data_IF_620491399944
#
_entry.id   IF_620491399944
#
_cell.length_a   1.000
_cell.length_b   1.000
_cell.length_c   1.000
_cell.angle_alpha   90.00
_cell.angle_beta   90.00
_cell.angle_gamma   90.00
#
_symmetry.space_group_name_H-M   'P 1'
#
loop_
_entity.id
_entity.type
_entity.pdbx_description
1 polymer ?
#
# COMPACT_ATOMS: atom_id res chain seq x y z
N UNK A 1 25.14 16.21 13.90
CA UNK A 1 25.73 16.07 12.32
C UNK A 1 24.94 16.26 11.65
N UNK A 2 25.50 17.12 10.47
CA UNK A 2 24.41 17.73 9.68
C UNK A 2 23.47 16.99 8.91
N UNK A 3 22.09 17.60 9.08
CA UNK A 3 20.64 16.82 8.09
C UNK A 3 21.44 16.54 6.97
N UNK A 4 22.00 16.76 5.74
CA UNK A 4 23.16 16.56 5.05
C UNK A 4 23.28 15.14 5.21
N UNK A 5 24.16 15.12 6.02
CA UNK A 5 24.71 13.60 6.40
C UNK A 5 23.59 12.51 6.91
N UNK A 6 22.67 13.27 7.65
CA UNK A 6 21.43 12.39 8.20
C UNK A 6 21.16 11.60 7.51
N UNK A 7 20.46 12.23 6.09
CA UNK A 7 19.61 12.16 5.19
C UNK A 7 20.31 11.23 4.30
N UNK A 8 21.70 11.18 3.91
CA UNK A 8 22.75 10.21 3.00
C UNK A 8 22.55 8.85 3.52
N UNK A 9 22.82 8.64 4.78
CA UNK A 9 22.60 7.42 5.28
C UNK A 9 21.30 6.90 5.62
N UNK A 10 20.40 7.15 6.21
CA UNK A 10 18.96 7.51 5.81
C UNK A 10 18.46 6.80 4.67
N UNK A 11 18.96 7.33 3.37
CA UNK A 11 18.55 7.15 2.32
C UNK A 11 19.45 5.87 2.10
N UNK A 12 20.60 5.73 2.55
CA UNK A 12 21.30 4.42 2.32
C UNK A 12 20.55 3.52 2.60
N UNK A 13 20.18 3.16 3.84
CA UNK A 13 19.34 2.05 4.84
C UNK A 13 18.31 2.05 3.68
N UNK A 14 17.42 3.00 3.62
CA UNK A 14 16.17 2.85 3.06
C UNK A 14 15.91 2.16 1.56
N UNK A 15 17.50 2.38 0.46
CA UNK A 15 17.19 2.01 -0.33
C UNK A 15 17.60 0.17 0.05
N UNK A 16 18.35 -0.44 0.78
CA UNK A 16 19.12 -1.57 0.98
C UNK A 16 17.64 -2.88 2.10
N UNK A 17 16.92 -1.60 2.56
CA UNK A 17 15.55 -2.37 2.92
C UNK A 17 15.18 -3.97 1.78
N UNK A 18 14.95 -4.52 2.46
CA UNK A 18 14.25 -6.04 2.16
C UNK A 18 12.91 -5.44 1.38
N UNK A 19 12.18 -4.52 2.38
CA UNK A 19 10.87 -4.31 2.29
C UNK A 19 10.51 -3.76 0.67
N UNK A 20 11.70 -2.25 0.12
CA UNK A 20 11.73 -2.19 -1.40
C UNK A 20 12.15 -2.94 -2.04
N UNK A 21 12.99 -3.55 -2.09
CA UNK A 21 13.55 -4.64 -2.70
C UNK A 21 12.90 -5.71 -2.98
N UNK A 22 12.14 -6.18 -2.36
CA UNK A 22 11.24 -7.24 -2.89
C UNK A 22 9.98 -6.81 -3.31
N UNK A 23 9.50 -5.07 -3.64
CA UNK A 23 8.65 -4.57 -4.54
C UNK A 23 8.92 -4.73 -5.95
N UNK A 24 10.44 -5.02 -6.57
CA UNK A 24 11.10 -4.87 -7.59
C UNK A 24 10.38 -6.92 -8.60
N UNK A 25 10.00 -7.76 -7.10
CA UNK A 25 9.77 -8.90 -7.71
C UNK A 25 8.79 -9.16 -8.35
N UNK A 26 7.60 -7.44 -8.18
CA UNK A 26 6.56 -7.31 -9.15
C UNK A 26 6.68 -6.93 -10.71
N UNK A 27 7.89 -6.66 -10.19
CA UNK A 27 7.89 -6.41 -12.25
C UNK A 27 7.86 -8.17 -13.02
N UNK A 28 8.39 -8.79 -12.59
CA UNK A 28 8.48 -10.40 -13.32
C UNK A 28 7.08 -10.57 -13.48
N UNK A 29 6.04 -10.42 -12.31
CA UNK A 29 4.74 -10.90 -12.70
C UNK A 29 4.00 -9.97 -13.04
N UNK A 30 4.32 -8.54 -13.54
CA UNK A 30 3.74 -7.37 -14.71
C UNK A 30 4.12 -7.82 -16.25
N UNK A 31 5.40 -8.32 -16.55
CA UNK A 31 5.77 -8.63 -17.66
C UNK A 31 5.37 -10.42 -18.21
N UNK A 32 5.18 -10.61 -17.32
CA UNK A 32 4.26 -11.69 -17.64
C UNK A 32 3.02 -12.28 -17.99
N UNK A 33 2.32 -11.63 -16.66
CA UNK A 33 0.93 -11.81 -17.11
C UNK A 33 -0.26 -10.26 -17.90
N UNK A 34 1.29 -9.43 -18.17
CA UNK A 34 0.72 -8.19 -18.69
C UNK A 34 0.56 -7.03 -18.22
N UNK A 35 0.36 -5.36 -18.58
CA UNK A 35 0.52 -4.50 -17.63
C UNK A 35 -1.22 -3.89 -18.12
N UNK A 36 -2.47 -4.90 -18.93
CA UNK A 36 -2.98 -4.38 -19.36
C UNK A 36 -4.26 -5.21 -19.44
N UNK A 37 -5.64 -5.79 -18.78
CA UNK A 37 -6.10 -6.85 -18.80
C UNK A 37 -6.92 -6.41 -19.89
N UNK A 38 -7.36 -7.44 -21.40
CA UNK A 38 -8.23 -7.00 -21.36
C UNK A 38 -9.96 -7.35 -21.42
N UNK A 39 -10.23 -6.83 -20.58
CA UNK A 39 -11.86 -6.36 -19.88
C UNK A 39 -12.78 -6.93 -21.09
N UNK A 40 -13.56 -7.34 -20.90
CA UNK A 40 -15.00 -7.88 -21.60
C UNK A 40 -15.99 -6.77 -21.42
N UNK A 41 -15.35 -5.46 -20.62
CA UNK A 41 -16.01 -3.85 -20.88
C UNK A 41 -14.96 -2.89 -21.61
N UNK A 42 -15.89 -2.39 -21.95
CA UNK A 42 -15.53 -1.31 -23.06
C UNK A 42 -13.85 -0.59 -22.36
N UNK A 43 -13.78 -0.63 -21.03
CA UNK A 43 -12.89 0.43 -20.39
C UNK A 43 -11.65 -0.83 -19.91
N UNK A 44 -10.23 -0.63 -20.34
CA UNK A 44 -9.28 -1.34 -19.50
C UNK A 44 -9.43 -1.29 -17.80
N UNK A 45 -8.87 -2.31 -17.74
CA UNK A 45 -8.73 -2.48 -15.94
C UNK A 45 -7.01 -2.12 -15.82
N UNK A 46 -6.94 -1.16 -14.97
CA UNK A 46 -5.64 -0.54 -14.37
C UNK A 46 -4.95 -1.83 -13.57
N UNK A 47 -4.03 -2.35 -13.67
CA UNK A 47 -2.89 -3.17 -12.79
C UNK A 47 -2.09 -2.12 -12.10
N UNK A 48 -1.53 -2.55 -10.60
CA UNK A 48 -0.50 -1.90 -9.54
C UNK A 48 -1.47 -1.39 -8.62
N UNK A 49 -2.91 -1.46 -8.44
CA UNK A 49 -3.30 -0.95 -7.34
C UNK A 49 -3.49 -1.85 -6.09
N UNK A 50 -4.29 -1.35 -5.23
CA UNK A 50 -4.39 -2.17 -3.98
C UNK A 50 -5.56 -3.36 -4.20
N UNK A 51 -6.22 -2.79 -5.39
CA UNK A 51 -7.31 -3.69 -5.54
C UNK A 51 -7.08 -3.74 -7.00
N UNK A 52 -8.11 -4.34 -7.96
CA UNK A 52 -8.22 -4.87 -9.16
C UNK A 52 -9.92 -4.18 -9.10
N UNK A 53 -10.09 -2.85 -10.10
CA UNK A 53 -11.29 -2.04 -9.73
C UNK A 53 -12.12 -2.74 -11.07
N UNK A 54 -13.08 -3.54 -10.41
CA UNK A 54 -14.21 -4.11 -11.95
C UNK A 54 -15.37 -3.35 -12.32
N UNK A 55 -15.84 -2.53 -12.69
CA UNK A 55 -16.76 -1.75 -13.49
C UNK A 55 -18.47 -2.73 -13.26
N UNK A 56 -19.10 -2.29 -12.39
CA UNK A 56 -20.37 -3.05 -11.87
C UNK A 56 -21.52 -2.14 -11.70
N UNK A 57 -22.07 -1.71 -12.58
CA UNK A 57 -23.38 -0.78 -12.58
C UNK A 57 -22.78 0.83 -12.59
N UNK A 58 -23.21 1.41 -11.79
CA UNK A 58 -22.78 2.66 -11.18
C UNK A 58 -21.63 2.69 -10.60
N UNK A 59 -21.05 1.81 -9.96
CA UNK A 59 -20.08 1.53 -9.22
C UNK A 59 -18.60 0.68 -9.91
N UNK A 60 -18.16 0.25 -8.57
CA UNK A 60 -16.93 -1.06 -8.83
C UNK A 60 -17.07 -2.20 -7.62
N UNK A 61 -16.72 -3.54 -8.32
CA UNK A 61 -16.45 -4.37 -7.56
C UNK A 61 -14.75 -4.46 -7.16
N UNK A 62 -14.38 -4.30 -6.03
CA UNK A 62 -13.30 -4.43 -6.09
C UNK A 62 -12.87 -5.71 -5.38
N UNK A 63 -11.61 -6.41 -6.24
CA UNK A 63 -11.11 -7.75 -5.85
C UNK A 63 -9.42 -7.53 -5.73
N UNK A 64 -9.10 -8.07 -4.30
CA UNK A 64 -7.48 -8.25 -4.07
C UNK A 64 -7.43 -9.37 -3.21
N UNK A 65 -5.95 -9.98 -3.07
CA UNK A 65 -5.30 -11.26 -2.56
C UNK A 65 -3.87 -10.73 -2.04
N UNK A 66 -4.16 -11.33 -0.27
CA UNK A 66 -2.88 -11.35 -0.03
C UNK A 66 -2.22 -12.88 0.36
N UNK A 67 -1.06 -13.08 0.00
CA UNK A 67 -0.15 -14.56 0.90
C UNK A 67 0.93 -13.22 1.69
N UNK A 68 0.68 -14.28 2.98
CA UNK A 68 1.46 -13.95 4.53
C UNK A 68 2.76 -14.32 4.06
N UNK A 69 3.66 -13.96 4.97
CA UNK A 69 4.90 -14.15 4.94
C UNK A 69 5.14 -15.49 5.03
N UNK A 70 5.64 -16.40 5.24
CA UNK A 70 5.63 -18.11 5.49
C UNK A 70 6.55 -17.96 6.68
N UNK A 71 7.73 -17.21 7.44
CA UNK A 71 7.95 -16.67 8.78
C UNK A 71 7.19 -16.28 9.58
N UNK A 72 6.04 -15.49 9.13
CA UNK A 72 5.31 -15.11 10.11
C UNK A 72 4.28 -16.05 10.37
N UNK A 73 3.81 -16.69 9.99
CA UNK A 73 2.89 -18.07 9.68
C UNK A 73 3.30 -19.38 10.09
N UNK A 74 4.69 -19.51 10.98
CA UNK A 74 5.35 -20.30 11.46
C UNK A 74 5.82 -19.30 12.62
N UNK A 75 5.89 -18.67 13.05
CA UNK A 75 6.48 -17.75 14.16
C UNK A 75 5.60 -17.03 15.07
N UNK A 76 4.50 -16.48 14.46
CA UNK A 76 3.13 -16.29 14.94
C UNK A 76 2.40 -16.26 14.23
N UNK A 77 1.65 -17.30 14.12
CA UNK A 77 0.52 -17.63 13.60
C UNK A 77 -1.09 -17.02 13.93
N UNK A 78 -0.87 -16.76 15.06
CA UNK A 78 -2.41 -15.89 15.26
C UNK A 78 -2.02 -14.58 14.72
N UNK A 79 -1.01 -13.91 14.29
CA UNK A 79 -0.68 -12.89 14.13
C UNK A 79 -0.92 -12.69 12.98
N UNK A 80 -0.46 -13.44 12.10
CA UNK A 80 -0.35 -13.78 10.87
C UNK A 80 -1.57 -14.21 9.88
N UNK A 81 -2.94 -15.01 10.88
CA UNK A 81 -4.23 -14.80 10.83
C UNK A 81 -4.90 -13.63 10.91
N UNK A 82 -4.69 -12.65 11.53
CA UNK A 82 -5.16 -11.22 12.12
C UNK A 82 -4.86 -10.39 10.71
N UNK A 83 -3.69 -10.40 10.53
CA UNK A 83 -3.10 -9.63 9.44
C UNK A 83 -3.36 -10.04 7.95
N UNK A 84 -4.20 -11.60 7.39
CA UNK A 84 -4.03 -11.74 6.60
C UNK A 84 -5.62 -11.47 6.20
N UNK A 85 -6.35 -10.92 7.15
CA UNK A 85 -7.67 -10.63 6.95
C UNK A 85 -7.71 -8.70 6.86
N UNK A 86 -6.47 -8.47 7.50
CA UNK A 86 -6.80 -6.81 8.05
C UNK A 86 -6.11 -6.50 6.94
N UNK A 87 -5.00 -6.73 6.01
CA UNK A 87 -4.49 -6.41 5.63
C UNK A 87 -5.39 -5.97 3.30
N UNK A 88 -6.31 -7.00 3.89
CA UNK A 88 -7.33 -7.42 2.82
C UNK A 88 -8.45 -5.96 2.60
N UNK A 89 -8.65 -5.69 4.20
CA UNK A 89 -9.87 -5.13 4.49
C UNK A 89 -9.33 -3.53 4.27
N UNK A 90 -7.64 -3.27 4.29
CA UNK A 90 -7.11 -2.20 4.23
C UNK A 90 -7.33 -1.48 2.50
N UNK A 91 -7.05 -2.84 2.19
CA UNK A 91 -6.66 -2.29 0.29
C UNK A 91 -7.80 -2.22 -0.01
N UNK A 92 -9.12 -2.64 0.71
CA UNK A 92 -10.41 -2.24 0.17
C UNK A 92 -10.84 -0.55 0.61
N UNK A 93 -10.63 -0.37 1.76
CA UNK A 93 -10.71 0.70 2.22
C UNK A 93 -9.97 2.15 1.21
N UNK A 94 -9.06 1.26 1.35
CA UNK A 94 -7.20 2.14 0.49
C UNK A 94 -7.74 2.87 -0.82
N UNK A 95 -9.11 1.82 -1.39
CA UNK A 95 -9.11 2.39 -2.74
C UNK A 95 -11.08 2.94 -2.60
N UNK A 96 -11.48 3.69 -1.74
CA UNK A 96 -12.68 4.16 -1.27
C UNK A 96 -13.63 2.77 -1.30
N UNK A 97 -13.40 1.62 -0.93
CA UNK A 97 -14.81 0.74 -0.70
C UNK A 97 -15.02 0.49 0.51
N UNK A 98 -15.93 -0.63 1.01
CA UNK A 98 -16.63 -1.22 1.65
C UNK A 98 -16.38 -2.72 1.22
N UNK A 99 -15.67 -3.15 2.35
CA UNK A 99 -15.10 -4.63 2.61
C UNK A 99 -16.82 -5.64 2.25
N UNK A 100 -17.14 -6.71 1.57
CA UNK A 100 -17.94 -7.40 1.41
C UNK A 100 -17.67 -9.16 2.20
N UNK A 101 -17.15 -9.61 1.71
CA UNK A 101 -16.63 -11.13 2.63
C UNK A 101 -14.95 -11.42 1.78
N UNK A 102 -14.41 -12.55 2.92
CA UNK A 102 -13.09 -12.92 2.69
C UNK A 102 -13.23 -14.52 2.41
N UNK A 103 -12.36 -15.25 1.45
CA UNK A 103 -12.02 -16.49 1.62
C UNK A 103 -10.72 -16.90 1.56
N UNK A 104 -10.31 -17.82 2.05
CA UNK A 104 -9.11 -18.42 2.72
C UNK A 104 -8.29 -19.13 1.83
N UNK A 105 -7.35 -19.60 2.06
CA UNK A 105 -6.61 -20.60 1.24
C UNK A 105 -5.47 -21.23 2.30
N UNK A 106 -5.26 -21.94 3.36
CA UNK A 106 -4.47 -22.38 3.79
C UNK A 106 -3.98 -23.86 3.94
N UNK A 107 -3.05 -24.05 3.99
CA UNK A 107 -2.34 -25.28 3.92
C UNK A 107 -1.46 -25.52 5.38
N UNK A 108 -1.28 -26.67 5.99
CA UNK A 108 -0.40 -26.67 7.19
C UNK A 108 -0.54 -27.99 7.66
N UNK A 109 0.31 -28.20 8.72
CA UNK A 109 0.83 -29.85 8.96
C UNK A 109 -0.32 -30.58 9.37
N UNK A 110 -1.56 -29.96 10.48
CA UNK A 110 -2.36 -30.50 11.04
C UNK A 110 -3.24 -29.36 11.59
N UNK A 111 -4.48 -29.77 11.57
CA UNK A 111 -5.27 -28.67 12.38
C UNK A 111 -5.11 -28.62 13.55
N UNK A 112 -4.27 -28.73 14.33
CA UNK A 112 -3.98 -28.21 15.41
C UNK A 112 -2.36 -26.98 15.40
N UNK A 113 -2.26 -27.41 14.00
CA UNK A 113 -0.94 -26.32 13.68
C UNK A 113 -1.53 -25.23 13.12
N UNK A 114 -2.95 -25.26 12.53
CA UNK A 114 -3.46 -24.38 12.05
C UNK A 114 -4.54 -23.75 13.14
N UNK A 115 -4.42 -24.14 13.73
CA UNK A 115 -5.62 -23.84 15.25
C UNK A 115 -5.36 -22.06 15.56
N UNK A 116 -4.24 -21.82 15.28
CA UNK A 116 -3.87 -20.25 15.75
C UNK A 116 -4.27 -19.35 14.45
N UNK A 117 -3.92 -19.70 13.96
CA UNK A 117 -4.07 -19.00 12.20
C UNK A 117 -5.35 -18.51 12.25
N UNK A 118 -6.56 -19.79 11.91
CA UNK A 118 -7.93 -19.86 12.23
C UNK A 118 -8.56 -18.66 13.23
N UNK A 119 -7.81 -18.89 14.76
CA UNK A 119 -8.39 -17.93 15.81
C UNK A 119 -8.16 -16.70 15.27
N UNK A 120 -6.84 -15.81 14.51
CA UNK A 120 -5.94 -14.76 14.25
C UNK A 120 -7.54 -14.13 12.85
N UNK A 121 -7.71 -15.14 12.16
CA UNK A 121 -8.78 -14.69 11.22
C UNK A 121 -10.19 -14.39 11.75
N UNK A 122 -10.52 -15.32 12.66
CA UNK A 122 -11.90 -15.13 13.22
C UNK A 122 -11.82 -13.59 14.01
N UNK A 123 -10.54 -13.80 14.90
CA UNK A 123 -10.75 -12.29 15.57
C UNK A 123 -10.61 -10.86 14.69
N UNK A 124 -10.11 -11.42 13.83
CA UNK A 124 -10.08 -10.44 12.40
C UNK A 124 -11.20 -9.80 11.94
N UNK A 125 -11.94 -11.00 11.06
CA UNK A 125 -13.32 -11.00 10.66
C UNK A 125 -14.54 -10.37 11.70
N UNK A 126 -14.62 -10.99 12.87
CA UNK A 126 -15.49 -10.40 14.04
C UNK A 126 -14.73 -8.70 14.10
N UNK A 127 -13.30 -8.42 14.70
CA UNK A 127 -13.10 -6.58 14.45
C UNK A 127 -13.34 -5.94 13.92
N UNK A 128 -13.57 -6.35 12.29
CA UNK A 128 -13.46 -5.83 11.04
C UNK A 128 -15.08 -5.85 10.21
N UNK A 129 -16.14 -6.89 11.34
CA UNK A 129 -17.08 -7.15 10.57
C UNK A 129 -17.51 -7.67 8.89
N UNK A 130 -16.28 -8.22 8.75
CA UNK A 130 -16.54 -8.75 7.46
C UNK A 130 -16.40 -10.13 7.28
N UNK A 131 -17.19 -10.91 7.23
CA UNK A 131 -17.64 -12.41 7.12
C UNK A 131 -16.65 -13.53 6.36
N UNK A 132 -15.84 -14.35 6.86
CA UNK A 132 -15.04 -15.48 5.99
C UNK A 132 -16.13 -16.47 5.47
N UNK A 133 -16.55 -16.08 3.97
CA UNK A 133 -17.43 -17.06 3.58
C UNK A 133 -17.29 -18.46 3.11
N UNK A 134 -15.75 -18.94 2.51
CA UNK A 134 -15.76 -20.14 2.10
C UNK A 134 -14.32 -19.92 2.31
N UNK A 135 -12.87 -21.43 1.44
CA UNK A 135 -11.91 -21.02 1.24
C UNK A 135 -11.55 -22.31 0.94
N UNK A 136 -10.27 -22.72 0.91
CA UNK A 136 -9.61 -23.81 0.60
C UNK A 136 -8.89 -24.70 1.95
N UNK A 137 -8.64 -25.67 2.29
CA UNK A 137 -7.70 -25.84 3.70
C UNK A 137 -7.19 -27.29 3.05
N UNK A 138 -5.95 -27.42 3.84
CA UNK A 138 -5.45 -28.64 3.00
C UNK A 138 -4.18 -29.19 5.43
N UNK A 139 -4.85 -29.18 5.59
CA UNK A 139 -4.09 -30.11 6.97
C UNK A 139 -2.70 -31.20 6.92
N UNK A 140 -2.12 -31.64 5.89
CA UNK A 140 -1.35 -32.78 5.21
C UNK A 140 -0.46 -32.34 3.94
N UNK A 141 -0.22 -30.51 4.58
CA UNK A 141 1.11 -30.37 3.74
C UNK A 141 2.50 -30.42 4.59
N UNK A 142 3.45 -30.39 4.24
CA UNK A 142 4.82 -30.37 4.91
C UNK A 142 5.21 -29.04 5.13
N UNK A 143 4.20 -27.85 5.14
CA UNK A 143 4.65 -26.58 5.23
C UNK A 143 3.58 -25.80 5.80
N UNK A 144 3.43 -24.66 6.29
CA UNK A 144 2.81 -23.78 6.66
C UNK A 144 2.45 -22.87 5.69
N UNK A 145 1.34 -22.40 4.86
CA UNK A 145 1.20 -20.93 4.36
C UNK A 145 -0.19 -20.95 4.36
N UNK A 146 -0.61 -19.34 4.14
CA UNK A 146 -1.43 -18.62 3.94
C UNK A 146 -1.80 -17.56 3.17
N UNK A 147 -2.58 -17.60 2.62
CA UNK A 147 -3.56 -16.06 1.75
C UNK A 147 -4.92 -15.72 1.70
N UNK A 148 -5.56 -14.86 1.69
CA UNK A 148 -6.70 -14.22 1.91
C UNK A 148 -7.05 -13.59 0.77
N UNK A 149 -8.06 -14.23 0.11
CA UNK A 149 -8.74 -13.27 -1.18
C UNK A 149 -9.84 -12.28 0.02
N UNK A 150 -10.34 -10.75 -0.85
CA UNK A 150 -11.38 -10.15 -0.35
C UNK A 150 -12.24 -9.83 -1.88
N UNK A 151 -13.47 -9.80 -1.72
CA UNK A 151 -14.02 -9.07 -2.50
C UNK A 151 -14.86 -7.98 -1.68
N UNK A 152 -14.88 -6.46 -2.02
CA UNK A 152 -15.68 -5.40 -1.73
C UNK A 152 -16.04 -4.52 -3.27
N UNK A 153 -16.97 -3.70 -2.51
CA UNK A 153 -17.52 -2.43 -3.30
C UNK A 153 -17.18 -1.08 -3.33
N UNK A 154 -17.06 -0.26 -4.11
CA UNK A 154 -16.86 0.94 -4.01
C UNK A 154 -18.18 1.70 -5.22
N UNK A 155 -18.50 2.94 -4.64
CA UNK A 155 -19.28 4.04 -5.45
C UNK A 155 -18.40 4.96 -6.04
N UNK A 156 -17.38 4.86 -5.71
CA UNK A 156 -16.57 6.14 -6.07
C UNK A 156 -14.73 5.52 -5.60
N UNK A 157 -13.95 5.88 -6.28
CA UNK A 157 -12.82 5.03 -6.44
C UNK A 157 -11.48 6.35 -5.91
N UNK A 158 -11.03 6.04 -4.42
CA UNK A 158 -9.13 6.11 -4.30
C UNK A 158 -8.31 5.25 -5.12
N UNK A 159 -7.85 5.69 -6.02
CA UNK A 159 -6.93 4.55 -7.28
C UNK A 159 -5.48 5.32 -6.66
N UNK A 160 -4.55 4.62 -7.25
CA UNK A 160 -2.86 4.79 -6.84
C UNK A 160 -2.86 6.40 -8.52
N UNK A 161 -3.60 6.00 -9.52
CA UNK A 161 -3.48 6.44 -10.88
C UNK A 161 -3.39 8.27 -11.52
N UNK A 162 -4.14 9.14 -10.15
CA UNK A 162 -4.25 10.04 -10.38
C UNK A 162 -3.46 11.08 -9.77
N UNK A 163 -2.34 11.40 -9.10
CA UNK A 163 -1.51 12.28 -8.03
C UNK A 163 -1.33 13.07 -9.35
N UNK A 164 -1.25 14.68 -9.24
CA UNK A 164 -1.23 15.60 -9.88
C UNK A 164 -0.08 16.43 -8.98
N UNK A 165 1.00 17.00 -10.13
CA UNK A 165 1.60 18.09 -9.39
C UNK A 165 1.11 19.12 -9.11
N UNK A 166 1.68 19.38 -7.86
CA UNK A 166 0.93 20.70 -6.68
C UNK A 166 0.15 19.65 -6.06
N UNK A 167 -0.22 18.43 -5.88
CA UNK A 167 -1.31 17.70 -4.89
C UNK A 167 -0.22 17.38 -3.25
N UNK A 168 -0.54 17.66 -2.31
CA UNK A 168 0.10 17.99 -0.69
C UNK A 168 -0.42 16.12 -0.87
N UNK A 169 0.56 15.72 -0.01
CA UNK A 169 1.07 13.96 0.29
C UNK A 169 0.52 14.33 1.70
N UNK A 170 -0.73 13.41 2.15
CA UNK A 170 -0.67 13.17 3.61
C UNK A 170 -1.01 11.88 3.69
N UNK A 171 -0.12 11.81 5.71
CA UNK A 171 0.13 10.84 6.16
C UNK A 171 -0.98 10.55 7.33
N UNK A 172 -1.44 9.23 7.03
CA UNK A 172 -2.74 9.00 7.71
C UNK A 172 -2.33 7.66 8.72
N UNK A 173 -2.18 7.70 9.78
CA UNK A 173 -2.19 6.39 10.74
C UNK A 173 -3.11 7.07 12.45
N UNK A 174 -2.56 5.23 12.50
CA UNK A 174 -3.49 5.18 14.07
C UNK A 174 -2.30 5.43 14.63
N UNK A 175 -1.52 6.35 15.45
CA UNK A 175 -0.20 6.08 16.71
C UNK A 175 -0.30 5.97 17.95
N UNK A 176 -1.77 5.16 18.08
CA UNK A 176 -2.05 4.43 19.54
C UNK A 176 -1.74 2.54 19.26
N UNK A 177 -0.77 2.56 18.85
CA UNK A 177 -0.05 0.99 18.65
C UNK A 177 1.20 0.61 19.57
N UNK A 178 1.88 -0.15 19.17
CA UNK A 178 3.63 -0.73 19.25
C UNK A 178 3.55 -1.25 18.08
N UNK A 179 5.33 -1.16 18.22
CA UNK A 179 6.64 -2.19 17.19
C UNK A 179 5.93 -3.97 17.53
N UNK A 180 5.66 -4.36 16.32
CA UNK A 180 5.85 -5.53 16.44
C UNK A 180 7.35 -6.48 17.01
N UNK A 181 7.57 -6.96 18.06
CA UNK A 181 8.93 -7.26 19.05
C UNK A 181 9.83 -8.19 17.96
N UNK A 182 9.65 -8.50 16.88
CA UNK A 182 10.30 -9.29 16.02
C UNK A 182 10.50 -8.76 14.51
N UNK A 183 9.19 -7.63 13.88
CA UNK A 183 9.12 -7.30 12.68
C UNK A 183 8.91 -5.74 12.71
N UNK A 184 9.11 -5.56 11.62
CA UNK A 184 9.08 -3.69 11.30
C UNK A 184 7.50 -3.38 11.49
N UNK A 185 6.96 -4.04 11.80
CA UNK A 185 4.94 -4.17 11.87
C UNK A 185 4.93 -2.95 13.08
N UNK A 186 3.76 -1.78 12.85
CA UNK A 186 3.20 -1.10 13.92
C UNK A 186 2.14 -2.02 13.89
N UNK A 187 1.21 -2.03 14.68
CA UNK A 187 -0.02 -2.95 15.43
C UNK A 187 -0.70 -1.74 15.95
N UNK A 188 -1.56 -1.57 15.38
CA UNK A 188 -2.21 -0.24 16.14
C UNK A 188 -4.25 -1.17 16.19
N UNK A 189 -4.17 -2.05 15.86
CA UNK A 189 -5.28 -3.01 15.80
C UNK A 189 -6.13 -3.75 16.32
N UNK A 190 -5.07 -4.38 16.83
CA UNK A 190 -5.59 -5.71 17.73
C UNK A 190 -6.14 -5.32 18.71
N UNK A 191 -5.23 -4.36 19.40
CA UNK A 191 -5.44 -3.67 20.90
C UNK A 191 -6.98 -2.87 20.84
N UNK A 192 -7.27 -2.49 19.57
CA UNK A 192 -8.35 -1.10 19.31
C UNK A 192 -9.59 -1.83 19.44
N UNK A 193 -10.46 -0.82 19.87
CA UNK A 193 -11.82 -1.35 19.85
C UNK A 193 -12.41 -1.35 18.63
N UNK A 194 -13.21 -2.79 18.08
CA UNK A 194 -13.96 -2.80 16.99
C UNK A 194 -14.34 -2.03 16.10
N UNK A 195 -15.16 -1.07 17.45
CA UNK A 195 -16.14 0.31 16.45
C UNK A 195 -15.42 1.01 16.07
N UNK A 196 -14.60 1.23 16.68
CA UNK A 196 -13.37 2.64 16.55
C UNK A 196 -12.43 2.13 15.45
N UNK A 197 -12.08 0.94 14.94
CA UNK A 197 -11.24 -0.06 13.66
C UNK A 197 -12.06 0.52 12.73
N UNK A 198 -13.86 0.28 12.48
CA UNK A 198 -14.71 0.25 11.77
C UNK A 198 -15.03 1.73 11.22
N UNK A 199 -14.88 2.42 12.43
CA UNK A 199 -15.44 3.79 12.03
C UNK A 199 -14.38 4.83 11.39
N UNK A 200 -13.18 4.24 11.90
CA UNK A 200 -11.93 5.26 11.25
C UNK A 200 -11.28 4.74 9.64
N UNK A 201 -11.75 3.46 9.91
CA UNK A 201 -11.52 3.11 8.00
C UNK A 201 -12.71 3.94 7.10
N UNK A 202 -13.94 4.01 7.66
CA UNK A 202 -15.18 4.65 6.91
C UNK A 202 -14.91 6.11 6.46
N UNK A 203 -14.11 6.55 7.14
CA UNK A 203 -13.40 7.72 6.66
C UNK A 203 -13.10 7.94 4.86
N UNK A 204 -11.97 6.57 4.31
CA UNK A 204 -11.91 6.74 3.28
C UNK A 204 -13.03 6.67 2.08
N UNK A 205 -13.80 5.92 1.97
CA UNK A 205 -15.13 5.46 1.47
C UNK A 205 -16.09 7.16 1.45
N UNK A 206 -16.03 7.79 2.44
CA UNK A 206 -16.78 8.69 2.79
C UNK A 206 -15.86 10.17 1.96
N UNK A 207 -14.39 10.35 1.86
CA UNK A 207 -13.88 10.95 1.12
C UNK A 207 -13.76 10.79 0.08
N UNK A 208 -13.59 9.74 -0.51
CA UNK A 208 -13.84 9.25 -1.72
C UNK A 208 -15.42 9.77 -2.45
N UNK A 209 -16.66 9.47 -1.62
CA UNK A 209 -18.01 9.68 -2.24
C UNK A 209 -18.27 11.26 -2.22
N UNK A 210 -17.29 11.99 -1.37
CA UNK A 210 -17.64 13.30 -1.18
C UNK A 210 -16.92 13.76 -2.06
N UNK A 211 -15.93 13.52 -2.91
CA UNK A 211 -14.91 13.96 -3.94
C UNK A 211 -13.60 14.78 -3.62
N UNK A 212 -13.28 14.63 -2.50
CA UNK A 212 -12.59 15.55 -1.92
C UNK A 212 -10.89 14.70 -1.87
N UNK A 213 -11.01 13.19 -2.04
CA UNK A 213 -9.46 12.50 -2.68
C UNK A 213 -10.16 11.21 -3.70
N UNK A 214 -9.36 11.29 -4.35
CA UNK A 214 -9.14 10.37 -5.68
C UNK A 214 -7.99 9.80 -5.96
N UNK A 215 -7.17 10.20 -4.86
CA UNK A 215 -5.74 9.25 -4.86
C UNK A 215 -5.20 9.01 -4.14
N UNK A 216 -4.65 7.54 -3.76
CA UNK A 216 -4.27 7.44 -2.25
C UNK A 216 -3.66 5.87 -2.64
N UNK A 217 -2.97 5.18 -0.94
CA UNK A 217 -3.00 3.66 -1.14
C UNK A 217 -2.46 3.71 0.14
N UNK A 218 -3.01 2.18 0.69
CA UNK A 218 -2.41 1.94 2.23
C UNK A 218 -0.81 1.62 2.22
N UNK A 219 -0.25 1.64 3.48
CA UNK A 219 1.27 1.90 3.51
C UNK A 219 1.30 0.39 3.93
N UNK A 220 1.42 -0.17 2.83
CA UNK A 220 2.06 -1.76 2.91
C UNK A 220 3.76 -1.42 2.99
N UNK A 221 4.26 -3.08 2.48
CA UNK A 221 5.39 -3.52 2.65
C UNK A 221 6.35 -2.94 2.37
N UNK A 222 7.59 -2.16 2.59
CA UNK A 222 8.25 -1.20 2.38
C UNK A 222 7.93 0.50 2.79
N UNK A 223 7.07 0.45 3.63
CA UNK A 223 6.43 1.20 4.46
C UNK A 223 5.91 3.03 4.09
N UNK A 224 6.08 3.91 4.45
CA UNK A 224 5.60 5.01 4.01
C UNK A 224 6.50 5.18 2.86
N UNK A 225 7.70 4.76 2.70
CA UNK A 225 8.58 5.17 1.48
C UNK A 225 8.44 4.73 0.49
N UNK A 226 8.30 3.26 0.52
CA UNK A 226 7.54 1.97 -0.45
C UNK A 226 6.26 2.32 -1.27
N UNK A 227 5.32 2.93 -0.40
CA UNK A 227 3.90 3.46 -1.02
C UNK A 227 4.28 4.12 -1.99
N UNK A 228 5.27 5.44 -0.89
CA UNK A 228 5.30 7.00 -2.14
C UNK A 228 5.86 6.24 -3.33
N UNK A 229 6.68 5.92 -3.43
CA UNK A 229 7.41 5.42 -4.91
C UNK A 229 6.25 4.37 -5.73
N UNK A 230 5.16 3.45 -4.87
CA UNK A 230 4.57 2.58 -6.09
C UNK A 230 3.19 3.83 -6.29
N UNK A 231 2.53 4.97 -5.84
CA UNK A 231 1.72 5.96 -5.71
C UNK A 231 2.27 6.74 -6.76
N UNK A 232 3.73 7.01 -7.41
CA UNK A 232 4.45 7.62 -8.24
C UNK A 232 4.90 7.19 -9.31
N UNK A 233 5.05 5.78 -9.01
CA UNK A 233 5.35 5.45 -10.54
C UNK A 233 3.81 5.18 -11.02
N UNK A 234 2.83 4.85 -10.54
CA UNK A 234 1.62 4.60 -10.94
C UNK A 234 0.56 5.39 -11.69
N UNK A 235 1.35 6.84 -11.09
CA UNK A 235 0.86 8.17 -11.60
C UNK A 235 2.09 8.69 -12.32
N UNK A 236 2.72 8.22 -12.79
CA UNK A 236 3.78 8.50 -13.70
C UNK A 236 4.15 10.29 -13.28
N UNK A 237 4.27 10.54 -12.27
CA UNK A 237 5.02 11.95 -11.21
C UNK A 237 5.88 11.57 -10.74
N UNK A 238 6.54 12.72 -9.65
CA UNK A 238 7.64 12.79 -8.80
C UNK A 238 6.92 13.29 -7.58
N UNK A 239 7.86 13.47 -6.56
CA UNK A 239 7.43 13.89 -5.59
C UNK A 239 8.41 14.51 -4.37
N UNK A 240 8.45 15.56 -4.05
CA UNK A 240 9.15 16.01 -2.42
C UNK A 240 9.05 15.03 -1.79
N UNK A 241 9.31 14.33 -1.06
CA UNK A 241 8.48 13.66 0.34
C UNK A 241 9.85 14.09 1.43
N UNK A 242 8.88 14.94 2.67
CA UNK A 242 9.38 16.13 3.96
C UNK A 242 9.90 14.65 5.23
N UNK A 243 11.06 13.25 4.92
CA UNK A 243 11.04 12.23 6.11
C UNK A 243 10.92 13.48 7.39
N UNK A 244 11.07 14.53 7.35
CA UNK A 244 11.20 15.37 9.12
C UNK A 244 9.78 15.61 9.21
N UNK A 245 9.07 15.50 8.82
CA UNK A 245 7.40 15.80 9.16
C UNK A 245 6.72 14.34 9.07
N UNK A 246 7.52 13.30 8.63
CA UNK A 246 6.87 11.93 9.43
C UNK A 246 7.15 11.39 10.67
N UNK A 247 6.68 12.09 11.45
CA UNK A 247 7.14 12.39 12.76
C UNK A 247 6.56 10.66 13.31
N UNK A 248 7.84 10.09 13.92
CA UNK A 248 7.12 8.34 14.59
C UNK A 248 7.04 8.87 16.31
N UNK A 249 6.22 7.43 16.57
CA UNK A 249 5.88 7.37 17.87
C UNK A 249 6.80 7.92 19.03
N UNK A 250 7.06 8.53 20.09
CA UNK A 250 7.79 8.73 21.06
C UNK A 250 9.15 7.76 21.06
N UNK A 251 8.01 6.55 21.62
CA UNK A 251 9.24 5.25 21.35
C UNK A 251 9.69 4.21 20.32
N UNK A 252 9.55 5.14 19.41
CA UNK A 252 9.73 4.49 17.74
C UNK A 252 10.96 5.38 17.10
N UNK A 253 12.28 4.49 16.89
CA UNK A 253 12.75 5.27 16.00
C UNK A 253 12.71 5.53 14.42
N UNK A 254 13.52 6.61 13.76
CA UNK A 254 13.07 7.17 12.79
C UNK A 254 12.98 6.02 11.58
N UNK A 255 13.84 4.88 11.04
CA UNK A 255 13.99 4.88 9.94
C UNK A 255 13.33 3.32 10.37
N UNK A 256 12.96 2.84 11.64
CA UNK A 256 11.98 1.52 11.95
C UNK A 256 10.37 1.93 11.20
N UNK A 257 10.45 3.30 11.60
CA UNK A 257 8.81 3.83 11.46
C UNK A 257 8.65 4.04 9.79
N UNK A 258 9.52 4.60 9.33
CA UNK A 258 9.50 4.97 8.11
C UNK A 258 9.43 3.66 7.11
N UNK A 259 9.59 2.46 7.66
CA UNK A 259 9.92 0.95 7.35
C UNK A 259 8.41 0.23 7.72
N UNK A 260 7.56 0.69 8.71
CA UNK A 260 6.57 0.35 9.35
C UNK A 260 5.45 -0.31 8.28
N UNK A 261 5.17 -1.27 8.34
CA UNK A 261 3.84 -1.99 8.11
C UNK A 261 3.25 -2.95 8.82
N UNK A 262 2.18 -3.49 8.29
CA UNK A 262 0.99 -3.46 8.24
C UNK A 262 0.07 -3.22 9.13
N UNK A 263 -0.31 -1.86 9.39
CA UNK A 263 -1.57 -1.19 9.68
C UNK A 263 -2.31 -0.76 9.15
N UNK A 264 -3.61 -0.01 9.64
CA UNK A 264 -4.41 0.39 8.85
C UNK A 264 -3.39 1.96 8.76
N UNK A 265 -2.16 2.20 7.59
CA UNK A 265 -1.95 3.53 7.44
C UNK A 265 -2.07 3.85 5.98
N UNK A 266 -2.40 5.08 5.62
CA UNK A 266 -2.60 5.76 4.47
C UNK A 266 -1.81 6.55 4.12
N UNK A 267 -1.54 6.65 2.58
CA UNK A 267 -0.79 7.71 1.91
C UNK A 267 -1.67 8.64 1.36
N UNK A 268 -2.24 9.61 1.39
CA UNK A 268 -3.31 10.02 0.33
C UNK A 268 -2.54 11.30 -0.75
N UNK A 269 -3.02 11.46 -1.69
CA UNK A 269 -2.44 12.79 -2.43
C UNK A 269 -3.89 13.50 -2.77
N UNK A 270 -3.45 14.71 -2.24
CA UNK A 270 -5.04 15.56 -2.00
C UNK A 270 -4.65 16.86 -2.99
N UNK A 271 -5.78 17.40 -3.51
CA UNK A 271 -5.66 19.31 -3.71
C UNK A 271 -5.13 19.65 -2.94
N UNK A 272 -4.44 20.63 -2.82
CA UNK A 272 -4.34 21.76 -1.62
C UNK A 272 -5.46 22.24 -0.84
N UNK A 273 -6.42 22.65 -1.47
CA UNK A 273 -7.67 23.24 -0.88
C UNK A 273 -8.81 21.90 -0.30
N UNK A 274 -8.33 20.98 -0.27
CA UNK A 274 -9.15 19.92 0.04
C UNK A 274 -8.56 19.62 1.48
N UNK A 275 -7.15 19.41 2.01
CA UNK A 275 -6.08 19.85 2.85
C UNK A 275 -6.82 19.90 4.48
N UNK A 276 -7.79 21.40 4.33
CA UNK A 276 -7.91 21.86 5.39
C UNK A 276 -9.56 21.39 5.59
N UNK A 277 -10.22 20.33 4.75
CA UNK A 277 -11.06 19.40 5.14
C UNK A 277 -11.42 18.29 5.57
N UNK A 278 -10.08 17.40 4.99
CA UNK A 278 -9.68 16.62 5.31
C UNK A 278 -8.90 16.17 6.95
N UNK A 279 -7.96 16.92 7.10
CA UNK A 279 -7.84 16.71 8.05
C UNK A 279 -8.11 16.50 9.30
N UNK A 280 -9.16 17.81 9.51
CA UNK A 280 -10.13 17.77 11.00
C UNK A 280 -10.66 16.64 10.63
N UNK A 281 -11.09 15.77 9.76
CA UNK A 281 -12.05 14.72 9.86
C UNK A 281 -11.17 13.39 10.70
N UNK A 282 -9.53 13.03 10.20
CA UNK A 282 -8.97 12.35 11.05
C UNK A 282 -8.58 12.23 11.98
N UNK A 283 -8.60 13.97 12.41
CA UNK A 283 -8.15 14.25 13.91
C UNK A 283 -9.45 14.08 15.16
N UNK A 284 -10.52 14.62 14.56
CA UNK A 284 -11.84 14.31 15.15
C UNK A 284 -11.80 12.93 15.73
N UNK A 285 -11.19 11.58 14.57
CA UNK A 285 -11.55 10.23 15.14
C UNK A 285 -9.93 9.70 15.59
N UNK A 286 -9.21 10.72 16.04
CA UNK A 286 -8.30 10.33 16.79
C UNK A 286 -7.06 10.08 15.90
N UNK A 287 -7.23 9.88 14.97
CA UNK A 287 -5.80 9.52 13.62
C UNK A 287 -4.90 10.49 13.31
N UNK A 288 -3.59 10.16 12.94
CA UNK A 288 -3.26 11.19 12.85
C UNK A 288 -3.19 11.67 11.43
N UNK A 289 -2.99 13.07 10.98
CA UNK A 289 -2.82 13.11 9.57
C UNK A 289 -2.32 14.22 9.35
N UNK A 290 -1.45 14.74 8.71
CA UNK A 290 -0.21 15.69 8.47
C UNK A 290 0.15 15.67 7.12
N UNK A 291 0.26 17.16 6.30
CA UNK A 291 1.22 16.73 4.82
C UNK A 291 2.81 16.27 5.51
N UNK A 292 2.98 15.64 4.26
CA UNK A 292 4.74 15.14 4.50
C UNK A 292 5.52 15.33 3.40
N UNK A 293 4.67 15.75 1.93
CA UNK A 293 5.30 15.99 0.78
C UNK A 293 4.01 16.82 -0.56
N UNK A 294 4.87 17.05 -1.48
CA UNK A 294 4.22 17.41 -2.53
C UNK A 294 4.62 16.85 -3.79
N UNK A 295 3.47 16.50 -4.72
CA UNK A 295 3.47 15.42 -5.80
C UNK A 295 4.01 16.70 -6.54
N UNK A 296 5.30 16.27 -7.53
CA UNK A 296 6.03 17.63 -8.13
C UNK A 296 5.66 16.93 -9.85
N UNK A 297 6.01 17.45 -10.71
CA UNK A 297 6.55 16.95 -12.29
C UNK A 297 7.71 16.50 -12.45
N UNK A 298 7.86 15.79 -13.59
CA UNK A 298 9.02 14.76 -13.69
C UNK A 298 8.67 13.56 -12.99
N UNK A 299 9.90 12.63 -12.60
CA UNK A 299 9.74 11.15 -12.35
C UNK A 299 10.60 10.85 -11.30
N UNK A 300 11.18 11.69 -10.49
CA UNK A 300 11.80 11.14 -9.20
C UNK A 300 11.73 11.86 -7.96
N UNK A 301 11.51 10.54 -7.22
CA UNK A 301 11.57 10.70 -5.85
C UNK A 301 12.21 11.37 -5.01
N UNK A 302 12.44 12.86 -4.26
CA UNK A 302 13.23 13.59 -3.44
C UNK A 302 13.03 13.20 -2.28
N UNK A 303 13.69 13.27 -1.41
CA UNK A 303 13.64 13.26 0.06
C UNK A 303 14.04 14.19 0.80
N UNK A 304 13.76 14.97 1.91
CA UNK A 304 14.24 15.85 1.98
C UNK A 304 14.03 15.72 3.52
N UNK A 305 15.12 16.53 4.51
CA UNK A 305 14.87 16.61 6.01
C UNK A 305 15.82 18.05 6.25
N UNK A 306 14.71 18.52 7.15
CA UNK A 306 14.84 20.14 7.21
C UNK A 306 15.13 21.03 5.80
N UNK A 307 16.51 21.28 5.70
CA UNK A 307 17.28 22.33 4.03
C UNK A 307 17.59 21.18 3.29
N UNK A 308 18.23 20.12 3.82
CA UNK A 308 18.78 19.05 2.92
C UNK A 308 17.56 17.95 2.39
N UNK A 309 17.82 17.96 0.86
CA UNK A 309 17.21 17.40 -0.12
C UNK A 309 18.28 16.61 -0.53
N UNK A 310 17.65 15.34 -1.13
CA UNK A 310 18.47 14.20 -1.90
C UNK A 310 17.13 13.58 -3.15
N UNK A 311 17.63 13.59 -4.35
CA UNK A 311 17.09 12.30 -5.20
C UNK A 311 17.49 10.64 -4.77
N UNK A 312 15.84 10.17 -4.29
CA UNK A 312 15.91 8.96 -3.90
C UNK A 312 15.98 7.72 -5.19
N UNK A 313 14.60 8.06 -5.63
CA UNK A 313 14.38 7.01 -6.65
C UNK A 313 14.23 7.93 -8.45
N UNK A 314 14.61 7.45 -9.03
CA UNK A 314 14.30 8.00 -10.46
C UNK A 314 13.81 6.93 -11.70
N UNK A 315 12.54 6.79 -11.72
CA UNK A 315 11.78 6.02 -12.67
C UNK A 315 12.20 6.05 -14.15
N UNK A 316 12.28 7.55 -14.30
CA UNK A 316 12.99 7.20 -15.88
C UNK A 316 14.66 6.34 -16.27
N UNK A 317 15.27 5.80 -15.05
CA UNK A 317 16.06 5.50 -14.65
C UNK A 317 16.04 3.42 -14.53
N UNK A 318 15.11 3.88 -13.33
CA UNK A 318 14.60 2.29 -12.65
C UNK A 318 13.28 2.49 -12.16
N UNK A 319 12.44 1.36 -13.28
CA UNK A 319 10.99 1.06 -12.38
C UNK A 319 11.52 0.33 -11.25
N UNK A 320 9.67 0.51 -10.14
CA UNK A 320 10.19 -0.26 -8.51
C UNK A 320 9.32 -1.39 -9.25
N UNK A 321 7.85 -1.61 -9.25
CA UNK A 321 7.01 -2.45 -9.72
C UNK A 321 6.42 -2.72 -11.85
N UNK A 322 7.16 -2.32 -11.96
CA UNK A 322 6.72 -2.02 -13.73
C UNK A 322 5.11 -1.79 -14.37
N UNK A 323 4.58 -0.93 -13.01
CA UNK A 323 3.15 -1.03 -13.63
C UNK A 323 3.04 0.92 -13.81
N UNK A 324 4.34 1.43 -14.13
CA UNK A 324 3.88 2.85 -14.04
C UNK A 324 3.72 3.16 -15.57
N UNK A 325 2.47 4.52 -16.19
CA UNK A 325 2.32 4.60 -17.11
C UNK A 325 3.18 4.12 -18.73
N UNK A 326 2.40 3.48 -20.00
CA UNK A 326 3.30 3.97 -20.65
C UNK A 326 3.97 4.46 -21.62
N UNK A 327 5.81 4.58 -21.90
CA UNK A 327 6.05 5.98 -23.11
C UNK A 327 4.74 6.40 -24.08
N UNK A 328 4.69 7.92 -23.73
CA UNK A 328 3.75 8.36 -24.70
C UNK A 328 4.60 8.38 -26.69
N UNK A 329 3.53 7.58 -27.57
CA UNK A 329 4.05 7.10 -29.03
C UNK A 329 5.07 8.44 -29.03
N UNK A 330 4.96 9.29 -28.95
CA UNK A 330 5.99 10.39 -29.27
C UNK A 330 7.36 10.99 -28.72
N UNK A 331 7.14 9.71 -27.57
CA UNK A 331 8.64 9.68 -27.21
C UNK A 331 9.87 8.26 -27.80
N UNK A 332 8.87 7.23 -28.06
CA UNK A 332 9.66 6.29 -28.63
C UNK A 332 10.11 6.39 -29.74
N UNK A 333 9.93 7.44 -31.18
CA UNK A 333 10.46 7.82 -32.17
C UNK A 333 11.70 8.38 -31.96
N UNK A 334 11.94 9.06 -30.04
CA UNK A 334 13.36 9.83 -30.17
C UNK A 334 14.34 9.11 -30.10
N UNK A 335 13.83 7.63 -29.85
CA UNK A 335 15.26 6.38 -29.53
C UNK A 335 15.33 6.01 -30.99
N UNK A 336 15.62 6.51 -32.19
CA UNK A 336 16.33 5.75 -33.87
C UNK A 336 16.38 4.20 -33.34
N UNK A 337 16.56 3.86 -34.32
CA UNK A 337 16.39 1.80 -34.19
C UNK A 337 18.57 1.90 -33.96
N UNK A 338 18.72 1.75 -32.65
CA UNK A 338 20.38 0.79 -32.56
C UNK A 338 20.66 0.20 -33.62
N UNK A 339 21.79 0.81 -34.77
CA UNK A 339 22.08 0.15 -35.50
C UNK A 339 22.68 -1.95 -35.58
N UNK A 340 22.01 -2.43 -36.20
CA UNK A 340 22.92 -3.74 -36.15
C UNK A 340 24.00 -3.62 -37.36
N UNK A 341 25.08 -3.69 -36.48
CA UNK A 341 26.04 -3.72 -36.98
C UNK A 341 26.38 -5.10 -37.61
N UNK A 342 26.21 -5.41 -39.11
CA UNK A 342 26.32 -6.28 -39.95
C UNK A 342 27.92 -7.07 -39.74
N UNK A 343 28.12 -8.14 -39.39
CA UNK A 343 29.60 -8.29 -39.25
C UNK A 343 29.66 -9.72 -40.54
N UNK A 344 30.56 -9.33 -41.42
CA UNK A 344 30.91 -10.17 -42.85
C UNK A 344 31.86 -10.77 -42.30
#
# INVERSE_FOLDING_TARGET
MSDEFTLRELAAELRRSLGILHKQDIQTAADRLGRHVHSTTQKPLLLGDDCAAIPDGDGYLLLAAEGMWPTLVETDPWFAGWCAVMVNVSDIYAMGGRPIAVVDTLWSQSPQAAELLWQGMVAASQAFNVPIVGGHTSCHSPYAALSVAILGRANRLITSFSARPGDVLLHVTDMQGHMHPNYPFWNAATDCQPDRLRTNLELLPQLAEAGLCDTGKDISMGGIVGTTLMLLETSGCGAVLDVGAIAPPPTVERLPWLLSFPSYGYLLSVRPEAVAHIQPQFHHHGLWCAPVGTITTGQTLTLQLGTATLPFWDFATASLTGFGPEPSADESDALGPSGQATAG
#
